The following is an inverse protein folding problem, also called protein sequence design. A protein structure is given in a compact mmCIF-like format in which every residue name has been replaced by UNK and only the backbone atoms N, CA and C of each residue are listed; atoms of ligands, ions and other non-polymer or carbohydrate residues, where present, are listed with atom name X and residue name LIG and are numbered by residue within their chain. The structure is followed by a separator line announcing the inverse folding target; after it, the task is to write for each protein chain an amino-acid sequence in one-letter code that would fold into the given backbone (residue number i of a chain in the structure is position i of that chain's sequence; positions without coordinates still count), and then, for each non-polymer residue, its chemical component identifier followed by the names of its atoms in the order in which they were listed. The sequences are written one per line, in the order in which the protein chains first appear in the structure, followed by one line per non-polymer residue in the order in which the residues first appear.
data_IF_977427871407
#
_entry.id   IF_977427871407
#
_cell.length_a   1.000
_cell.length_b   1.000
_cell.length_c   1.000
_cell.angle_alpha   90.00
_cell.angle_beta   90.00
_cell.angle_gamma   90.00
#
_symmetry.space_group_name_H-M   'P 1'
#
loop_
_entity.id
_entity.type
_entity.pdbx_description
1 polymer ?
#
# COMPACT_ATOMS: atom_id res chain seq x y z
N UNK A 1 9.98 -12.94 14.04
CA UNK A 1 9.18 -12.85 13.49
C UNK A 1 9.47 -11.47 12.24
N UNK A 2 9.20 -11.72 10.76
CA UNK A 2 9.29 -10.78 9.63
C UNK A 2 8.51 -10.35 9.76
N UNK A 3 8.32 -8.46 9.41
CA UNK A 3 7.20 -7.59 9.81
C UNK A 3 7.52 -6.92 8.65
N UNK A 4 6.88 -6.83 7.37
CA UNK A 4 6.66 -6.07 6.71
C UNK A 4 5.75 -4.49 6.47
N UNK A 5 6.02 -3.88 6.44
CA UNK A 5 5.43 -2.62 6.27
C UNK A 5 4.98 -1.76 5.03
N UNK A 6 4.11 -1.95 4.40
CA UNK A 6 3.68 -0.59 3.26
C UNK A 6 2.68 -0.01 3.09
N UNK A 7 2.21 1.42 2.12
CA UNK A 7 1.12 2.10 2.05
C UNK A 7 0.98 2.18 1.00
N UNK A 8 -0.56 1.92 1.21
CA UNK A 8 -1.40 2.17 -0.03
C UNK A 8 -1.69 3.65 -0.37
N UNK A 9 -1.85 4.41 -1.11
CA UNK A 9 -2.15 5.86 -1.16
C UNK A 9 -3.41 6.04 -2.21
N UNK A 10 -4.49 6.49 -1.74
CA UNK A 10 -5.38 6.64 -2.20
C UNK A 10 -6.27 8.42 -2.05
N UNK A 11 -6.95 9.26 -3.21
CA UNK A 11 -7.40 10.17 -2.84
C UNK A 11 -9.12 9.92 -1.74
N UNK A 12 -9.29 11.17 -1.24
CA UNK A 12 -9.85 11.52 -0.33
C UNK A 12 -10.96 12.14 -0.89
N UNK A 13 -12.34 11.89 -0.31
CA UNK A 13 -13.32 12.44 -0.67
C UNK A 13 -13.67 11.99 -2.11
N UNK A 14 -13.19 11.47 -3.00
CA UNK A 14 -13.39 11.13 -4.43
C UNK A 14 -14.77 10.18 -4.51
N UNK A 15 -15.45 9.85 -5.39
CA UNK A 15 -16.88 9.06 -5.77
C UNK A 15 -16.64 7.56 -5.59
N UNK A 16 -15.52 7.28 -6.15
CA UNK A 16 -15.16 6.12 -5.88
C UNK A 16 -13.49 6.07 -5.27
N UNK A 17 -13.10 4.80 -5.05
CA UNK A 17 -11.61 4.85 -4.61
C UNK A 17 -10.39 5.01 -5.37
N UNK A 18 -9.74 6.03 -5.53
CA UNK A 18 -9.12 6.48 -6.71
C UNK A 18 -7.44 5.94 -6.09
N UNK A 19 -6.62 5.01 -6.09
CA UNK A 19 -5.61 4.33 -5.85
C UNK A 19 -4.36 4.92 -6.55
N UNK A 20 -3.19 5.44 -5.83
CA UNK A 20 -2.11 5.80 -6.88
C UNK A 20 -1.29 4.80 -7.21
N UNK A 21 -1.10 4.42 -8.55
CA UNK A 21 -0.37 3.23 -9.34
C UNK A 21 1.01 3.96 -9.74
N UNK A 22 1.85 4.92 -9.67
CA UNK A 22 3.41 5.35 -9.45
C UNK A 22 3.80 5.75 -8.56
N UNK A 23 5.12 6.06 -8.45
CA UNK A 23 5.82 7.01 -8.17
C UNK A 23 5.92 8.41 -8.15
N UNK A 24 4.78 9.24 -8.49
CA UNK A 24 4.81 10.62 -8.78
C UNK A 24 6.21 11.73 -8.13
N UNK A 25 6.96 12.41 -9.29
CA UNK A 25 7.86 13.36 -8.73
C UNK A 25 6.95 14.40 -8.39
N UNK A 26 5.75 14.75 -9.08
CA UNK A 26 4.85 15.67 -8.70
C UNK A 26 3.82 15.77 -8.61
N UNK A 27 2.54 16.25 -7.95
CA UNK A 27 0.95 16.07 -7.94
C UNK A 27 0.43 16.02 -9.22
N UNK A 28 0.95 16.51 -10.50
CA UNK A 28 0.06 16.55 -12.15
C UNK A 28 0.50 15.52 -12.28
N UNK A 29 1.78 14.41 -12.51
CA UNK A 29 1.97 13.49 -12.24
C UNK A 29 1.32 12.03 -12.66
N UNK A 30 0.90 12.53 -11.18
CA UNK A 30 -0.03 11.36 -10.53
C UNK A 30 -0.87 10.28 -10.96
N UNK A 31 -0.76 9.35 -11.27
CA UNK A 31 -1.95 8.11 -12.19
C UNK A 31 -2.34 7.34 -11.27
N UNK A 32 -3.33 7.56 -11.13
CA UNK A 32 -4.98 6.94 -10.53
C UNK A 32 -5.41 5.73 -11.09
N UNK A 33 -6.12 4.67 -10.15
CA UNK A 33 -6.68 3.92 -10.57
C UNK A 33 -7.87 3.00 -9.42
N UNK A 34 -8.99 2.77 -10.10
CA UNK A 34 -9.92 1.98 -8.89
C UNK A 34 -9.71 0.54 -8.58
N UNK A 35 -9.23 -0.09 -9.14
CA UNK A 35 -8.14 -1.20 -9.00
C UNK A 35 -7.43 -1.18 -7.99
N UNK A 36 -7.73 -1.36 -7.03
CA UNK A 36 -6.45 -1.87 -5.86
C UNK A 36 -5.75 -2.77 -6.26
N UNK A 37 -5.38 -3.72 -6.71
CA UNK A 37 -4.25 -4.53 -6.85
C UNK A 37 -3.19 -3.76 -8.06
N UNK A 38 -4.08 -2.67 -8.64
CA UNK A 38 -3.08 -1.98 -9.57
C UNK A 38 -2.21 -0.90 -8.76
N UNK A 39 -2.46 -0.71 -7.05
CA UNK A 39 -2.07 0.80 -6.60
C UNK A 39 -0.38 0.03 -6.35
N UNK A 40 0.27 1.34 -5.86
CA UNK A 40 1.99 0.97 -5.91
C UNK A 40 1.86 0.82 -3.96
N UNK A 41 2.47 0.23 -3.64
CA UNK A 41 3.01 0.05 -2.05
C UNK A 41 4.52 0.79 -2.32
N UNK A 42 4.39 1.77 -0.80
CA UNK A 42 5.15 2.53 -0.70
C UNK A 42 5.59 2.17 0.85
N UNK A 43 6.75 2.70 0.31
CA UNK A 43 7.68 1.88 1.86
C UNK A 43 7.55 2.92 2.83
N UNK A 44 7.64 4.02 2.76
CA UNK A 44 7.59 5.18 3.28
C UNK A 44 6.51 6.35 2.90
N UNK A 45 5.96 7.28 4.13
CA UNK A 45 5.31 8.43 3.34
C UNK A 45 5.99 8.97 2.55
N UNK A 46 7.25 9.87 3.28
CA UNK A 46 8.54 10.67 2.86
C UNK A 46 8.93 10.30 1.74
N UNK A 47 8.58 9.37 0.68
CA UNK A 47 8.47 9.32 -0.71
C UNK A 47 7.97 9.19 -1.93
N UNK A 48 6.88 10.53 -1.16
CA UNK A 48 5.72 10.44 -1.88
C UNK A 48 5.62 12.25 -2.17
N UNK A 49 5.66 12.68 -3.50
CA UNK A 49 5.84 13.77 -4.09
C UNK A 49 3.78 14.28 -4.34
N UNK A 50 3.11 14.32 -3.14
CA UNK A 50 2.15 15.04 -3.07
C UNK A 50 1.29 15.31 -1.89
N UNK A 51 0.07 16.09 -2.33
CA UNK A 51 -0.41 16.69 -1.22
C UNK A 51 -1.41 15.69 -0.47
N UNK A 52 -0.69 14.84 0.69
CA UNK A 52 -1.25 14.09 1.70
C UNK A 52 -3.05 14.69 2.27
N UNK A 53 -3.11 16.19 2.32
CA UNK A 53 -4.14 16.78 2.39
C UNK A 53 -5.68 16.36 1.90
N UNK A 54 -5.21 16.01 0.42
CA UNK A 54 -5.98 15.61 -0.45
C UNK A 54 -6.31 13.89 -0.21
N UNK A 55 -5.43 13.28 -0.07
CA UNK A 55 -5.23 11.84 -0.18
C UNK A 55 -4.63 11.46 1.88
N UNK A 56 -5.83 9.97 1.74
CA UNK A 56 -5.15 9.02 2.69
C UNK A 56 -4.24 8.01 2.29
N UNK A 57 -3.60 7.72 3.48
CA UNK A 57 -2.71 6.54 2.90
C UNK A 57 -3.45 5.25 3.97
N UNK A 58 -3.21 4.11 3.69
CA UNK A 58 -3.58 2.79 4.12
C UNK A 58 -2.36 1.74 4.75
N UNK A 59 -2.09 1.50 5.88
CA UNK A 59 -1.27 0.78 6.01
C UNK A 59 -1.26 -0.50 5.75
N UNK A 60 -0.51 -1.13 5.30
CA UNK A 60 -0.57 -2.39 5.32
C UNK A 60 0.43 -2.89 6.15
N UNK A 61 0.22 -4.33 6.68
CA UNK A 61 1.17 -4.91 7.67
C UNK A 61 1.20 -6.31 6.98
N UNK A 62 2.57 -7.38 7.10
CA UNK A 62 2.52 -8.60 6.56
C UNK A 62 3.01 -9.04 7.81
N UNK A 63 2.81 -10.16 8.72
CA UNK A 63 3.47 -10.96 9.65
C UNK A 63 3.73 -12.11 8.71
N UNK A 64 4.78 -12.72 8.90
CA UNK A 64 4.60 -13.69 8.48
C UNK A 64 5.43 -14.66 9.37
N UNK A 65 4.83 -16.08 9.70
CA UNK A 65 4.88 -16.82 10.64
C UNK A 65 4.97 -18.31 9.81
N UNK A 66 6.19 -18.94 10.38
CA UNK A 66 6.32 -20.76 9.72
C UNK A 66 6.19 -21.85 11.17
N UNK A 67 5.53 -22.44 11.22
CA UNK A 67 5.25 -22.93 12.59
C UNK A 67 5.62 -24.69 11.68
N UNK A 68 6.07 -25.49 12.76
CA UNK A 68 6.34 -26.57 11.85
C UNK A 68 6.63 -27.74 12.86
N UNK A 69 5.49 -28.76 12.39
CA UNK A 69 4.73 -29.81 13.15
C UNK A 69 5.48 -31.70 13.34
N UNK A 70 5.74 -32.54 14.06
CA UNK A 70 6.65 -33.85 13.46
C UNK A 70 5.12 -34.31 14.04
N UNK A 71 4.88 -34.87 12.53
CA UNK A 71 3.48 -36.14 12.65
C UNK A 71 3.98 -37.36 12.67
N UNK A 72 3.56 -38.14 13.62
CA UNK A 72 3.80 -39.50 13.79
C UNK A 72 2.71 -39.95 12.84
N UNK A 73 3.30 -41.26 11.91
CA UNK A 73 2.49 -42.08 11.38
C UNK A 73 2.72 -43.52 12.38
N UNK A 74 1.70 -43.99 12.33
CA UNK A 74 1.29 -45.26 12.76
C UNK A 74 1.59 -46.50 11.77
#
# INVERSE_FOLDING_TARGET
MKETVTYLIKLKDAPFDLYITNKPNNEEDTSYSRDRRRAREFAGLEDVSIDMNKHRAIKKKVTETTEYEEVEYD
#
